data_IF_569218134908
#
_entry.id   IF_569218134908
#
_cell.length_a   1.000
_cell.length_b   1.000
_cell.length_c   1.000
_cell.angle_alpha   90.00
_cell.angle_beta   90.00
_cell.angle_gamma   90.00
#
_symmetry.space_group_name_H-M   'P 1'
#
loop_
_entity.id
_entity.type
_entity.pdbx_description
1 polymer ?
#
# COMPACT_ATOMS: atom_id res chain seq x y z
N UNK A 1 18.86 -37.26 51.04
CA UNK A 1 20.05 -36.96 50.56
C UNK A 1 20.43 -37.86 49.41
N UNK A 2 20.51 -37.69 47.45
CA UNK A 2 20.41 -37.79 46.93
C UNK A 2 21.92 -37.32 46.24
N UNK A 3 23.26 -38.10 46.14
CA UNK A 3 24.00 -36.97 45.50
C UNK A 3 24.30 -37.14 43.80
N UNK A 4 24.19 -36.25 42.97
CA UNK A 4 24.45 -35.77 41.81
C UNK A 4 25.67 -36.47 41.16
N UNK A 5 25.67 -37.65 40.68
CA UNK A 5 26.90 -37.87 39.86
C UNK A 5 27.31 -37.73 39.19
N UNK A 6 27.92 -36.49 38.39
CA UNK A 6 28.13 -36.00 37.24
C UNK A 6 28.97 -36.40 36.98
N UNK A 7 28.71 -37.53 35.28
CA UNK A 7 29.85 -37.52 34.78
C UNK A 7 30.87 -37.10 33.71
N UNK A 8 32.23 -37.36 33.85
CA UNK A 8 33.13 -36.45 33.51
C UNK A 8 33.57 -36.72 31.81
N UNK A 9 32.76 -37.38 31.49
CA UNK A 9 32.07 -37.50 29.81
C UNK A 9 31.11 -36.23 29.41
N UNK A 10 30.79 -35.74 30.32
CA UNK A 10 29.89 -35.11 29.39
C UNK A 10 29.92 -33.67 29.89
N UNK A 11 31.12 -33.29 30.71
CA UNK A 11 31.98 -32.32 30.77
C UNK A 11 32.94 -31.82 29.82
N UNK A 12 33.50 -32.45 29.17
CA UNK A 12 34.35 -32.70 28.07
C UNK A 12 33.70 -32.71 26.70
N UNK A 13 32.41 -33.46 26.36
CA UNK A 13 31.78 -32.80 25.41
C UNK A 13 31.12 -31.31 25.29
N UNK A 14 30.76 -30.84 25.94
CA UNK A 14 30.28 -29.32 25.95
C UNK A 14 31.83 -27.98 25.75
N UNK A 15 32.87 -28.62 26.39
CA UNK A 15 33.99 -27.90 25.63
C UNK A 15 34.39 -27.67 24.59
N UNK A 16 34.71 -28.93 24.11
CA UNK A 16 35.14 -28.93 22.23
C UNK A 16 33.81 -28.50 21.53
N UNK A 17 32.73 -28.37 21.98
CA UNK A 17 31.66 -27.60 21.20
C UNK A 17 31.53 -26.18 21.35
N UNK A 18 32.48 -25.77 22.87
CA UNK A 18 32.73 -24.50 22.70
C UNK A 18 33.99 -23.63 22.07
N UNK A 19 34.55 -25.01 21.72
CA UNK A 19 36.28 -24.39 21.11
C UNK A 19 36.34 -24.16 19.18
N UNK A 20 35.12 -25.01 19.14
CA UNK A 20 34.83 -25.15 17.44
C UNK A 20 34.34 -23.24 17.07
N UNK A 21 33.51 -23.47 17.50
CA UNK A 21 32.07 -22.14 17.44
C UNK A 21 33.55 -20.77 17.48
N UNK A 22 34.30 -21.08 18.24
CA UNK A 22 34.99 -19.46 18.70
C UNK A 22 36.41 -19.46 17.44
N UNK A 23 36.50 -20.80 16.89
CA UNK A 23 37.48 -20.66 15.86
C UNK A 23 37.24 -20.23 14.75
N UNK A 24 35.41 -20.69 14.21
CA UNK A 24 34.94 -19.93 13.08
C UNK A 24 34.79 -18.79 13.43
N UNK A 25 34.58 -17.92 14.27
CA UNK A 25 34.34 -16.25 14.05
C UNK A 25 36.35 -15.81 13.78
N UNK A 26 37.33 -16.28 14.61
CA UNK A 26 38.80 -15.61 14.53
C UNK A 26 39.03 -16.04 13.09
N UNK A 27 38.98 -17.37 12.54
CA UNK A 27 39.41 -17.13 11.17
C UNK A 27 38.72 -16.84 9.92
N UNK A 28 37.15 -15.93 10.02
CA UNK A 28 36.99 -15.27 8.86
C UNK A 28 37.37 -13.55 9.23
N UNK A 29 38.30 -13.50 9.90
CA UNK A 29 38.87 -12.03 10.15
C UNK A 29 39.97 -11.64 8.51
N UNK A 30 39.70 -10.68 7.75
CA UNK A 30 40.56 -10.08 6.94
C UNK A 30 40.89 -11.06 5.45
N UNK A 31 40.21 -10.59 4.71
CA UNK A 31 40.46 -10.01 3.23
C UNK A 31 40.08 -11.15 2.28
N UNK A 32 38.88 -10.72 1.66
CA UNK A 32 38.48 -11.07 0.17
C UNK A 32 37.39 -10.16 -0.66
N UNK A 33 38.12 -9.43 -1.05
CA UNK A 33 37.49 -8.58 -2.70
C UNK A 33 37.07 -7.20 -1.89
N UNK A 34 37.17 -6.19 -1.25
CA UNK A 34 36.91 -4.34 -1.74
C UNK A 34 37.04 -4.83 -3.47
N UNK A 35 36.06 -4.58 -4.08
CA UNK A 35 36.23 -4.17 -5.22
C UNK A 35 35.87 -2.58 -4.95
N UNK A 36 36.77 -2.18 -6.42
CA UNK A 36 36.47 -0.46 -6.46
C UNK A 36 35.54 -0.77 -7.61
N UNK A 37 34.51 0.56 -7.19
CA UNK A 37 33.45 0.70 -7.86
C UNK A 37 33.46 2.14 -8.25
N UNK A 38 34.62 1.76 -9.44
CA UNK A 38 34.67 3.36 -10.53
C UNK A 38 33.33 2.42 -11.88
N UNK A 39 32.12 3.15 -11.96
CA UNK A 39 31.49 3.65 -12.86
C UNK A 39 30.33 4.02 -12.85
N UNK A 40 30.43 5.80 -13.38
CA UNK A 40 28.56 6.09 -12.74
C UNK A 40 28.22 5.40 -14.04
N UNK A 41 26.70 4.75 -13.73
CA UNK A 41 26.04 4.06 -14.88
C UNK A 41 25.23 5.87 -15.63
N UNK A 42 25.98 6.49 -16.57
CA UNK A 42 25.28 6.85 -17.92
C UNK A 42 24.37 6.54 -18.34
N UNK A 43 22.98 6.89 -18.46
CA UNK A 43 21.70 6.60 -18.54
C UNK A 43 20.98 5.65 -17.42
N UNK A 44 20.97 6.28 -17.01
CA UNK A 44 18.97 6.11 -16.25
C UNK A 44 18.33 7.33 -17.19
N UNK A 45 17.37 7.61 -17.60
CA UNK A 45 16.33 8.40 -17.49
C UNK A 45 15.89 8.57 -16.57
N UNK A 46 16.56 9.55 -15.18
CA UNK A 46 15.59 9.68 -13.93
C UNK A 46 14.58 10.60 -14.16
N UNK A 47 13.29 10.30 -14.57
CA UNK A 47 12.01 10.41 -14.38
C UNK A 47 11.62 11.45 -13.07
N UNK A 48 12.83 12.22 -12.96
CA UNK A 48 12.54 13.49 -12.18
C UNK A 48 14.18 13.55 -11.41
N UNK A 49 14.97 13.91 -12.61
CA UNK A 49 16.16 14.98 -12.08
C UNK A 49 16.23 16.22 -12.33
N UNK A 50 15.52 17.49 -12.00
CA UNK A 50 16.16 18.36 -12.24
C UNK A 50 15.36 19.24 -11.15
N UNK A 51 15.69 20.34 -10.03
CA UNK A 51 15.40 21.02 -9.36
C UNK A 51 13.60 21.29 -9.59
N UNK A 52 13.42 21.00 -8.17
CA UNK A 52 12.08 21.90 -8.18
C UNK A 52 11.82 22.79 -7.09
N UNK A 53 12.11 24.42 -7.97
CA UNK A 53 12.03 25.12 -7.68
C UNK A 53 10.77 25.77 -7.49
N UNK A 54 10.13 26.17 -6.27
CA UNK A 54 8.87 27.04 -5.79
C UNK A 54 7.51 26.84 -7.20
N UNK A 55 7.01 25.56 -7.18
CA UNK A 55 5.93 25.68 -7.74
C UNK A 55 5.15 24.38 -8.19
N UNK A 56 4.37 24.24 -7.10
CA UNK A 56 3.50 22.76 -7.01
C UNK A 56 3.37 21.38 -8.07
N UNK A 57 3.96 20.91 -8.95
CA UNK A 57 4.43 20.23 -9.67
C UNK A 57 5.47 19.51 -9.88
N UNK A 58 5.95 18.83 -8.97
CA UNK A 58 7.24 18.11 -9.14
C UNK A 58 7.18 17.00 -10.39
N UNK A 59 6.08 16.24 -10.02
CA UNK A 59 5.91 15.20 -11.46
C UNK A 59 4.79 15.71 -12.11
N UNK A 60 4.74 16.25 -13.16
CA UNK A 60 2.99 16.24 -13.78
C UNK A 60 2.77 14.82 -14.69
N UNK A 61 1.45 14.29 -14.18
CA UNK A 61 1.33 13.01 -14.29
C UNK A 61 0.92 12.90 -16.00
N UNK A 62 1.12 12.83 -16.56
CA UNK A 62 1.29 12.37 -18.44
C UNK A 62 -0.67 11.76 -18.60
N UNK A 63 -1.32 12.52 -19.51
CA UNK A 63 -2.39 12.07 -19.83
C UNK A 63 -2.73 10.95 -19.96
N UNK A 64 -1.43 10.25 -20.51
CA UNK A 64 -1.96 8.92 -20.14
C UNK A 64 -1.76 8.24 -19.25
N UNK A 65 -0.84 8.73 -18.01
CA UNK A 65 -1.10 8.04 -17.00
C UNK A 65 -2.31 8.03 -16.35
N UNK A 66 -2.89 9.30 -16.56
CA UNK A 66 -4.37 9.61 -15.51
C UNK A 66 -5.41 8.92 -15.92
N UNK A 67 -5.30 8.64 -17.61
CA UNK A 67 -6.46 7.61 -18.07
C UNK A 67 -6.09 6.59 -17.81
N UNK A 68 -5.38 5.29 -17.20
CA UNK A 68 -4.60 4.71 -17.32
C UNK A 68 -5.08 4.51 -15.57
N UNK A 69 -5.30 5.53 -14.51
CA UNK A 69 -5.43 5.16 -13.54
C UNK A 69 -7.16 5.28 -13.72
N UNK A 70 -7.06 6.41 -14.13
CA UNK A 70 -9.08 6.09 -14.03
C UNK A 70 -9.33 4.96 -14.63
N UNK A 71 -9.24 3.68 -15.13
CA UNK A 71 -8.95 2.50 -15.94
C UNK A 71 -9.18 2.01 -14.69
N UNK A 72 -7.90 1.82 -13.63
CA UNK A 72 -7.52 1.34 -12.76
C UNK A 72 -8.64 1.11 -11.53
N UNK A 73 -9.12 2.75 -11.26
CA UNK A 73 -9.87 2.62 -10.57
C UNK A 73 -11.40 2.36 -10.43
N UNK A 74 -12.32 2.24 -12.06
CA UNK A 74 -12.91 2.31 -12.81
C UNK A 74 -13.24 0.05 -12.62
N UNK A 75 -12.00 -0.34 -12.92
CA UNK A 75 -12.13 -1.71 -12.79
C UNK A 75 -12.29 -2.06 -11.63
N UNK A 76 -11.42 -2.16 -10.63
CA UNK A 76 -11.92 -2.23 -8.74
C UNK A 76 -12.88 -2.18 -8.59
N UNK A 77 -13.95 -0.74 -9.43
CA UNK A 77 -15.36 -0.81 -8.42
C UNK A 77 -16.20 -1.67 -9.54
N UNK A 78 -15.89 -1.76 -10.56
CA UNK A 78 -16.57 -3.28 -11.42
C UNK A 78 -16.12 -4.60 -10.71
N UNK A 79 -15.04 -4.55 -10.24
CA UNK A 79 -15.06 -6.28 -10.02
C UNK A 79 -15.13 -6.32 -8.78
N UNK A 80 -14.96 -5.30 -7.71
CA UNK A 80 -14.86 -5.80 -6.37
C UNK A 80 -16.46 -5.26 -5.48
N UNK A 81 -17.21 -4.70 -5.83
CA UNK A 81 -18.25 -4.24 -5.91
C UNK A 81 -19.50 -5.20 -5.03
N UNK A 82 -18.63 -4.85 -3.60
CA UNK A 82 -20.07 -5.19 -2.30
C UNK A 82 -20.76 -4.14 -2.05
N UNK A 83 -20.41 -3.11 -3.53
CA UNK A 83 -21.32 -2.49 -3.23
C UNK A 83 -22.76 -2.03 -4.21
N UNK A 84 -22.95 -3.38 -4.64
CA UNK A 84 -23.82 -3.87 -5.57
C UNK A 84 -25.44 -3.57 -5.16
N UNK A 85 -25.91 -3.12 -4.44
CA UNK A 85 -26.96 -2.55 -3.62
C UNK A 85 -26.75 -1.20 -3.65
N UNK A 86 -26.08 -0.17 -3.92
CA UNK A 86 -25.82 1.30 -3.73
C UNK A 86 -26.36 1.98 -5.39
N UNK A 87 -27.26 2.27 -5.14
CA UNK A 87 -27.67 3.62 -6.35
C UNK A 87 -26.56 4.68 -6.54
N UNK A 88 -25.97 5.17 -5.50
CA UNK A 88 -24.90 5.87 -5.36
C UNK A 88 -23.44 5.46 -5.03
N UNK A 89 -22.51 5.77 -5.87
CA UNK A 89 -21.55 5.67 -5.22
C UNK A 89 -20.41 6.67 -4.59
N UNK A 90 -20.40 7.01 -3.13
CA UNK A 90 -19.69 8.05 -2.99
C UNK A 90 -18.19 7.93 -3.11
N UNK A 91 -17.33 9.01 -3.18
CA UNK A 91 -15.90 8.56 -3.51
C UNK A 91 -15.46 9.72 -2.63
N UNK A 92 -14.22 10.03 -2.00
CA UNK A 92 -13.56 11.09 -1.78
C UNK A 92 -13.15 11.59 -2.83
N UNK A 93 -12.83 12.94 -2.87
CA UNK A 93 -12.37 13.58 -3.75
C UNK A 93 -10.68 14.08 -3.66
N UNK A 94 -10.26 13.53 -2.77
CA UNK A 94 -8.35 13.14 -3.06
C UNK A 94 -8.16 12.38 -2.44
N UNK A 95 -6.80 11.52 -2.89
CA UNK A 95 -6.22 10.24 -2.41
C UNK A 95 -5.91 9.93 -1.19
N UNK A 96 -6.29 9.20 -0.19
CA UNK A 96 -6.00 8.88 1.08
C UNK A 96 -4.51 8.41 1.46
N UNK A 97 -3.76 8.54 1.94
CA UNK A 97 -2.24 8.02 2.41
C UNK A 97 -2.78 6.65 2.77
N UNK A 98 -2.16 5.58 1.98
CA UNK A 98 -2.22 4.15 1.78
C UNK A 98 -1.51 3.47 3.17
N UNK A 99 -1.00 4.71 3.92
CA UNK A 99 -0.46 4.11 5.20
C UNK A 99 -1.03 4.68 6.52
N UNK A 100 -2.28 5.25 6.79
CA UNK A 100 -3.05 6.29 7.35
C UNK A 100 -4.09 5.46 8.48
N UNK A 101 -4.25 4.08 7.83
CA UNK A 101 -5.57 3.94 8.52
C UNK A 101 -4.66 2.41 9.48
N UNK A 102 -5.70 2.15 10.42
CA UNK A 102 -4.95 2.04 12.00
C UNK A 102 -4.38 0.74 12.25
N UNK A 103 -4.75 -0.62 11.36
CA UNK A 103 -4.20 -2.05 11.34
C UNK A 103 -3.67 -2.16 10.63
N UNK A 104 -2.93 -1.63 9.29
CA UNK A 104 -2.18 -1.87 8.27
C UNK A 104 -0.68 -1.52 9.09
N UNK A 105 -0.59 -0.65 9.69
CA UNK A 105 0.99 -0.57 10.52
C UNK A 105 0.43 0.03 12.07
N UNK A 106 0.76 -0.91 12.96
CA UNK A 106 0.38 -0.53 14.34
C UNK A 106 1.33 1.14 14.24
N UNK A 107 0.92 2.03 14.71
CA UNK A 107 1.50 3.27 14.98
C UNK A 107 2.95 3.58 15.44
N UNK A 108 3.50 2.23 15.62
CA UNK A 108 5.46 2.26 15.97
C UNK A 108 5.71 1.43 14.46
N UNK A 109 5.14 1.02 13.69
CA UNK A 109 5.25 -0.24 12.62
C UNK A 109 6.02 0.46 11.97
N UNK A 110 7.49 0.53 10.96
CA UNK A 110 7.72 1.24 10.20
C UNK A 110 7.20 1.01 8.59
N UNK A 111 7.20 2.09 7.85
CA UNK A 111 6.29 1.92 6.65
C UNK A 111 7.00 1.21 5.50
N UNK A 112 8.23 0.34 6.03
CA UNK A 112 8.87 -0.15 5.49
C UNK A 112 8.49 -1.82 5.54
N UNK A 113 7.49 -2.33 6.49
CA UNK A 113 7.52 -3.35 6.97
C UNK A 113 6.01 -3.48 6.42
N UNK A 114 5.56 -2.68 5.75
CA UNK A 114 3.88 -2.69 5.07
C UNK A 114 4.73 -3.44 3.70
N UNK A 115 6.18 -2.44 3.19
CA UNK A 115 5.90 -2.70 2.18
C UNK A 115 7.08 -4.35 1.69
N UNK A 116 7.20 -4.76 2.40
CA UNK A 116 7.95 -6.26 2.59
C UNK A 116 6.85 -6.77 2.68
N UNK A 117 5.58 -6.73 3.64
CA UNK A 117 4.48 -7.47 3.32
C UNK A 117 3.96 -7.37 1.91
N UNK A 118 3.38 -6.47 1.31
CA UNK A 118 3.15 -6.41 -0.14
C UNK A 118 3.62 -7.10 -0.96
N UNK A 119 5.01 -7.53 -0.65
CA UNK A 119 6.18 -8.07 -1.96
C UNK A 119 5.72 -9.59 -1.12
N UNK A 120 5.46 -9.75 -0.38
CA UNK A 120 5.18 -11.35 0.19
C UNK A 120 3.52 -11.37 -0.39
N UNK A 121 2.87 -10.51 -0.01
CA UNK A 121 1.29 -10.97 -0.98
C UNK A 121 1.50 -10.73 -1.93
N UNK A 122 1.88 -10.11 -2.67
CA UNK A 122 1.85 -10.09 -4.00
C UNK A 122 3.59 -10.35 -5.02
N UNK A 123 3.90 -11.91 -5.17
CA UNK A 123 5.07 -12.29 -5.34
C UNK A 123 4.91 -12.29 -6.61
N UNK A 124 3.96 -11.44 -7.84
CA UNK A 124 4.03 -11.37 -9.14
C UNK A 124 4.26 -9.70 -9.45
N UNK A 125 4.04 -8.85 -7.98
CA UNK A 125 4.50 -7.55 -8.66
C UNK A 125 5.63 -7.18 -8.76
N UNK A 126 6.09 -6.51 -9.60
CA UNK A 126 7.74 -5.95 -10.27
C UNK A 126 8.01 -5.26 -9.06
N UNK A 127 9.13 -5.23 -8.62
CA UNK A 127 9.61 -4.22 -7.61
C UNK A 127 9.25 -2.73 -7.96
N UNK A 128 9.06 -2.13 -8.91
CA UNK A 128 8.71 -0.99 -9.88
C UNK A 128 7.27 -0.61 -9.46
N UNK A 129 6.67 -1.73 -9.45
CA UNK A 129 5.14 -1.61 -8.86
C UNK A 129 4.80 -0.93 -7.42
N UNK A 130 5.81 -1.63 -6.97
CA UNK A 130 5.51 -1.70 -5.64
C UNK A 130 6.48 -0.08 -5.08
N UNK A 131 7.69 0.04 -5.58
CA UNK A 131 8.26 1.34 -5.31
C UNK A 131 7.37 2.72 -5.99
N UNK A 132 6.70 2.13 -7.05
CA UNK A 132 6.17 3.57 -7.51
C UNK A 132 4.37 3.75 -6.42
N UNK A 133 4.20 2.88 -6.27
CA UNK A 133 3.05 2.94 -5.46
C UNK A 133 3.51 3.39 -4.00
N UNK A 134 4.71 3.07 -3.33
CA UNK A 134 5.33 4.16 -2.25
C UNK A 134 5.65 5.55 -2.63
N UNK A 135 5.71 6.02 -3.64
CA UNK A 135 6.34 7.42 -3.96
C UNK A 135 5.06 8.07 -4.07
N UNK A 136 4.53 7.76 -4.85
CA UNK A 136 2.39 8.16 -5.01
C UNK A 136 1.89 8.07 -3.95
N UNK A 137 2.21 7.90 -2.49
CA UNK A 137 1.30 8.16 -1.76
C UNK A 137 1.86 8.24 -0.40
N UNK A 138 2.92 9.13 -0.66
CA UNK A 138 3.17 9.87 0.21
C UNK A 138 2.88 11.17 0.45
N UNK A 139 2.10 11.87 -0.88
CA UNK A 139 1.20 13.17 -0.67
C UNK A 139 -0.54 12.22 -1.11
N UNK A 140 -1.28 13.32 -0.81
CA UNK A 140 -2.90 13.56 -1.22
C UNK A 140 -3.11 13.99 -2.69
N UNK A 141 -3.24 13.18 -3.32
CA UNK A 141 -3.23 14.13 -4.67
C UNK A 141 -5.17 14.06 -5.11
N UNK A 142 -5.75 15.77 -5.92
CA UNK A 142 -7.44 15.43 -6.18
C UNK A 142 -7.28 14.57 -7.37
N UNK A 143 -8.68 13.62 -7.08
CA UNK A 143 -9.42 13.12 -8.24
C UNK A 143 -9.98 13.83 -8.95
N UNK A 144 -9.83 14.38 -10.14
CA UNK A 144 -9.98 15.36 -10.80
C UNK A 144 -11.45 15.32 -11.77
N UNK A 145 -11.13 13.81 -12.66
CA UNK A 145 -12.06 13.49 -13.61
C UNK A 145 -13.29 12.04 -13.44
N UNK A 146 -14.32 12.03 -14.32
CA UNK A 146 -15.52 11.25 -14.24
C UNK A 146 -14.88 10.17 -14.66
N UNK A 147 -14.41 8.91 -13.72
CA UNK A 147 -14.41 7.41 -13.57
C UNK A 147 -15.71 7.10 -14.48
N UNK A 148 -15.34 6.15 -15.16
CA UNK A 148 -16.28 5.35 -16.12
C UNK A 148 -17.22 4.48 -15.26
N UNK A 149 -17.62 4.75 -13.91
CA UNK A 149 -18.17 3.66 -13.52
C UNK A 149 -20.02 4.04 -14.02
N UNK A 150 -20.23 2.68 -14.52
CA UNK A 150 -21.79 2.82 -14.85
C UNK A 150 -22.84 2.93 -13.91
N UNK A 151 -22.75 3.21 -12.63
CA UNK A 151 -22.77 3.53 -11.59
C UNK A 151 -23.21 5.01 -11.23
N UNK A 152 -24.19 5.79 -11.18
CA UNK A 152 -23.91 7.07 -10.27
C UNK A 152 -22.87 7.33 -9.45
N UNK A 153 -22.22 8.35 -9.46
CA UNK A 153 -21.48 8.60 -8.29
C UNK A 153 -21.30 10.38 -7.97
N UNK A 154 -20.69 10.28 -6.80
CA UNK A 154 -20.79 11.69 -6.26
C UNK A 154 -19.22 11.93 -5.37
N UNK A 155 -18.11 12.51 -6.08
CA UNK A 155 -17.21 13.03 -5.03
C UNK A 155 -17.45 14.39 -4.24
N UNK A 156 -16.56 13.61 -2.87
CA UNK A 156 -17.11 14.60 -1.49
C UNK A 156 -15.85 15.06 -0.90
N UNK A 157 -15.41 15.87 -0.33
CA UNK A 157 -14.19 16.41 0.51
C UNK A 157 -14.07 15.94 1.61
N UNK A 158 -13.07 15.78 1.59
CA UNK A 158 -12.35 16.06 3.46
C UNK A 158 -13.43 17.11 4.14
N UNK A 159 -13.81 17.99 4.23
CA UNK A 159 -14.59 18.73 5.10
C UNK A 159 -15.75 18.22 5.01
N UNK A 160 -16.40 17.86 3.86
CA UNK A 160 -17.29 17.48 3.99
C UNK A 160 -18.24 15.85 4.85
N UNK A 161 -17.11 15.03 4.73
CA UNK A 161 -16.67 13.85 5.90
C UNK A 161 -16.49 14.59 7.04
N UNK A 162 -15.99 15.91 7.28
CA UNK A 162 -15.67 16.08 8.85
C UNK A 162 -16.89 17.08 9.27
N UNK A 163 -17.70 17.35 8.60
CA UNK A 163 -19.37 17.80 8.98
C UNK A 163 -19.80 17.04 9.43
N UNK A 164 -19.68 15.72 9.10
CA UNK A 164 -20.75 14.17 9.99
C UNK A 164 -19.48 14.15 11.38
N UNK A 165 -18.36 14.73 11.18
CA UNK A 165 -17.88 14.21 12.68
C UNK A 165 -17.59 14.81 14.05
N UNK A 166 -18.21 15.83 14.31
CA UNK A 166 -17.93 16.44 15.60
C UNK A 166 -19.54 16.08 16.76
N UNK A 167 -19.04 14.84 17.75
CA UNK A 167 -19.26 14.93 19.11
C UNK A 167 -20.65 13.87 19.64
N UNK A 168 -20.88 12.97 18.70
CA UNK A 168 -21.72 11.63 19.27
C UNK A 168 -21.69 10.45 18.38
N UNK A 169 -21.13 9.50 18.93
CA UNK A 169 -21.13 8.49 18.05
C UNK A 169 -22.67 7.90 17.48
N UNK A 170 -22.54 7.38 16.25
CA UNK A 170 -23.90 6.97 15.98
C UNK A 170 -24.81 7.85 15.28
N UNK A 171 -24.76 9.11 15.00
CA UNK A 171 -25.78 10.09 14.62
C UNK A 171 -25.17 10.72 13.49
N UNK A 172 -23.15 10.51 13.13
CA UNK A 172 -23.25 10.61 11.60
C UNK A 172 -23.67 10.35 10.50
N UNK A 173 -24.01 9.10 10.51
CA UNK A 173 -24.17 7.72 9.63
C UNK A 173 -25.61 8.48 9.14
N UNK A 174 -26.79 8.44 9.85
CA UNK A 174 -27.90 9.17 9.75
C UNK A 174 -27.74 10.12 8.91
N UNK A 175 -26.75 11.13 9.39
CA UNK A 175 -26.59 12.42 8.32
C UNK A 175 -26.16 12.48 6.87
N UNK A 176 -25.08 11.73 6.96
CA UNK A 176 -24.76 10.40 6.09
C UNK A 176 -25.42 10.19 5.31
N UNK A 177 -26.33 9.13 5.10
CA UNK A 177 -27.67 8.53 4.66
C UNK A 177 -28.38 9.60 4.09
N UNK A 178 -28.91 10.77 4.97
CA UNK A 178 -29.75 11.28 4.73
C UNK A 178 -29.38 12.79 3.60
N UNK A 179 -28.10 12.67 3.03
CA UNK A 179 -27.59 13.42 2.50
C UNK A 179 -27.72 12.99 1.39
N UNK A 180 -26.87 11.62 1.58
CA UNK A 180 -26.67 10.54 0.20
C UNK A 180 -27.22 9.71 0.39
N UNK A 181 -28.68 9.54 -0.16
CA UNK A 181 -29.64 8.75 -0.40
C UNK A 181 -29.18 7.68 -1.21
N UNK A 182 -29.39 6.34 -0.89
CA UNK A 182 -28.76 5.43 -1.80
C UNK A 182 -27.64 5.01 -1.88
N UNK A 183 -26.80 5.35 -1.09
CA UNK A 183 -25.03 5.08 -0.72
C UNK A 183 -25.04 3.67 0.29
N UNK A 184 -24.23 3.34 -0.01
CA UNK A 184 -24.11 2.21 1.15
C UNK A 184 -22.51 2.34 1.86
N UNK A 185 -22.10 3.99 1.76
CA UNK A 185 -20.98 4.17 2.31
C UNK A 185 -20.33 5.23 1.69
N UNK A 186 -18.85 5.29 2.04
CA UNK A 186 -18.40 6.06 1.07
C UNK A 186 -16.94 4.99 0.74
N UNK A 187 -16.28 5.54 -0.20
CA UNK A 187 -15.08 4.87 -1.01
C UNK A 187 -13.99 5.85 -1.07
N UNK A 188 -13.03 5.05 -0.57
CA UNK A 188 -11.63 6.10 -0.21
C UNK A 188 -10.25 5.57 -1.29
N UNK A 189 -9.24 5.86 -2.22
CA UNK A 189 -8.96 5.42 -3.32
C UNK A 189 -7.28 5.97 -2.60
N UNK A 190 -5.95 5.17 -2.77
CA UNK A 190 -5.09 5.91 -2.78
C UNK A 190 -4.85 6.10 -4.29
N UNK A 191 -3.63 6.99 -4.09
CA UNK A 191 -2.88 7.15 -5.77
C UNK A 191 -2.77 5.64 -6.20
N UNK A 192 -2.28 5.30 -7.37
CA UNK A 192 -1.95 4.00 -8.14
C UNK A 192 -0.54 3.95 -8.35
N UNK A 193 0.21 2.96 -7.98
CA UNK A 193 1.55 2.66 -8.08
C UNK A 193 1.33 1.78 -9.34
N UNK A 194 2.16 1.99 -10.72
CA UNK A 194 2.47 1.12 -12.01
C UNK A 194 3.57 0.79 -11.79
N UNK A 195 4.06 -0.02 -12.59
CA UNK A 195 5.41 -0.61 -13.13
C UNK A 195 5.30 0.26 -14.84
N UNK A 196 6.63 0.03 -15.21
CA UNK A 196 7.13 0.80 -16.56
C UNK A 196 5.84 0.92 -17.63
N UNK A 197 5.65 -0.13 -17.76
CA UNK A 197 4.99 -1.22 -18.69
C UNK A 197 3.75 -0.82 -18.56
N UNK A 198 3.38 -0.10 -17.85
CA UNK A 198 2.00 0.36 -17.39
C UNK A 198 1.05 -0.97 -17.57
N UNK A 199 1.31 -1.88 -17.65
CA UNK A 199 0.46 -3.62 -17.40
C UNK A 199 0.63 -4.16 -15.78
N UNK A 200 1.04 -3.67 -14.81
CA UNK A 200 0.93 -3.58 -13.47
C UNK A 200 0.38 -2.61 -12.61
N UNK A 201 -0.61 -2.72 -12.07
CA UNK A 201 -0.97 -1.71 -11.18
C UNK A 201 -0.93 -1.74 -9.47
N UNK A 202 -0.68 -1.03 -8.40
CA UNK A 202 -0.78 -1.44 -6.97
C UNK A 202 -1.69 -0.18 -6.43
N UNK A 203 -2.92 -0.53 -5.85
CA UNK A 203 -3.95 0.48 -5.25
C UNK A 203 -4.69 -0.12 -3.87
N UNK A 204 -4.24 1.37 -3.03
CA UNK A 204 -5.31 0.35 -2.01
C UNK A 204 -6.69 1.09 -2.02
N UNK A 205 -7.67 0.38 -1.64
CA UNK A 205 -9.41 1.10 -1.55
C UNK A 205 -9.25 0.96 0.50
N UNK A 206 -10.24 1.92 0.37
CA UNK A 206 -11.08 2.04 1.91
C UNK A 206 -12.28 1.98 1.62
N UNK A 207 -12.88 1.39 2.84
CA UNK A 207 -14.82 1.57 2.39
C UNK A 207 -15.09 2.02 4.05
N UNK A 208 -16.14 2.92 4.17
CA UNK A 208 -16.69 3.32 5.52
C UNK A 208 -18.40 3.15 5.27
N UNK A 209 -18.84 2.66 6.46
CA UNK A 209 -20.65 2.41 6.12
C UNK A 209 -21.00 2.28 7.65
N UNK A 210 -20.14 2.61 8.66
CA UNK A 210 -20.91 2.91 10.02
C UNK A 210 -19.64 2.85 10.99
N UNK A 211 -19.91 2.87 12.07
CA UNK A 211 -18.68 3.22 12.95
C UNK A 211 -18.43 2.10 13.31
N UNK A 212 -18.26 1.06 13.27
CA UNK A 212 -17.74 -0.54 13.06
C UNK A 212 -18.19 -0.93 11.78
N UNK A 213 -18.56 -0.31 10.76
CA UNK A 213 -18.95 -1.14 9.08
C UNK A 213 -17.33 -0.31 8.07
N UNK A 214 -16.67 -1.32 7.77
CA UNK A 214 -15.32 -0.89 7.33
C UNK A 214 -14.50 -1.98 6.92
N UNK A 215 -13.76 -1.70 5.59
CA UNK A 215 -13.01 -2.90 5.54
C UNK A 215 -11.77 -2.10 4.54
N UNK A 216 -10.60 -1.99 4.73
CA UNK A 216 -9.03 -2.10 3.91
C UNK A 216 -8.34 -2.68 2.96
N UNK A 217 -7.96 -2.47 1.62
CA UNK A 217 -7.59 -3.70 1.01
C UNK A 217 -6.58 -3.11 -0.15
N UNK A 218 -5.22 -4.13 -0.12
CA UNK A 218 -4.19 -3.40 -1.36
C UNK A 218 -4.72 -4.48 -2.03
N UNK A 219 -4.68 -3.82 -3.26
CA UNK A 219 -5.68 -4.82 -4.51
C UNK A 219 -4.20 -4.36 -5.65
N UNK A 220 -3.77 -5.82 -6.24
CA UNK A 220 -2.78 -5.92 -7.35
C UNK A 220 -3.51 -6.24 -9.06
N UNK A 221 -3.36 -5.43 -9.48
CA UNK A 221 -4.25 -5.49 -10.95
C UNK A 221 -3.29 -6.18 -12.22
N UNK A 222 -3.35 -6.46 -12.84
CA UNK A 222 -2.84 -6.69 -14.41
C UNK A 222 -3.40 -6.88 -15.43
N UNK A 223 -2.80 -5.58 -16.70
CA UNK A 223 -3.85 -5.49 -18.10
C UNK A 223 -3.16 -6.55 -18.80
N UNK A 224 -4.64 -7.09 -19.78
CA UNK A 224 -4.53 -8.47 -20.29
C UNK A 224 -5.66 -7.89 -21.46
N UNK A 225 -5.06 -8.30 -22.53
CA UNK A 225 -5.70 -6.99 -23.71
C UNK A 225 -6.19 -5.32 -23.86
N UNK A 226 -5.38 -5.06 -23.12
CA UNK A 226 -5.99 -3.58 -22.73
C UNK A 226 -7.14 -3.39 -21.54
N UNK A 227 -7.44 -4.20 -21.19
CA UNK A 227 -8.35 -4.13 -19.63
C UNK A 227 -7.54 -4.44 -17.89
N UNK A 228 -7.60 -3.81 -17.23
CA UNK A 228 -7.37 -4.13 -16.06
C UNK A 228 -8.19 -5.12 -15.46
N UNK A 229 -7.13 -5.93 -14.70
CA UNK A 229 -8.33 -7.03 -14.12
C UNK A 229 -7.59 -7.45 -12.70
N UNK A 230 -8.14 -7.67 -11.54
CA UNK A 230 -7.54 -7.98 -10.36
C UNK A 230 -6.83 -9.14 -10.24
N UNK A 231 -5.71 -8.95 -10.16
CA UNK A 231 -4.38 -10.25 -9.96
C UNK A 231 -4.66 -10.94 -8.65
N UNK A 232 -4.79 -10.11 -7.60
CA UNK A 232 -4.75 -10.31 -6.26
C UNK A 232 -5.40 -9.19 -5.22
N UNK A 233 -5.42 -9.16 -4.14
CA UNK A 233 -5.89 -8.72 -2.72
C UNK A 233 -5.81 -9.11 -1.71
N UNK A 234 -4.78 -8.11 -0.84
CA UNK A 234 -4.36 -8.40 0.60
C UNK A 234 -4.99 -7.70 1.44
N UNK A 235 -6.52 -8.24 2.13
CA UNK A 235 -7.25 -7.56 3.09
C UNK A 235 -7.09 -7.25 4.57
N UNK A 236 -5.81 -6.62 5.47
CA UNK A 236 -5.78 -6.42 6.31
C UNK A 236 -6.28 -5.63 7.26
N UNK A 237 -7.51 -5.34 6.70
CA UNK A 237 -8.36 -4.49 7.86
C UNK A 237 -10.00 -4.70 7.21
N UNK A 238 -10.39 -5.45 8.17
CA UNK A 238 -12.11 -5.33 8.08
C UNK A 238 -13.32 -5.00 9.60
N UNK A 239 -13.73 -4.18 10.05
CA UNK A 239 -14.43 -4.15 11.47
C UNK A 239 -15.94 -4.48 11.51
#
# INVERSE_FOLDING_TARGET
>A
MRRLIIRPLVLTLTFLTGLFITFIFTSAGDGFLARPFDEPSENIPALCLSDCSESSACCPQTPAQEAEEAAVYSALVEQMSTIDRANLLVVQDRTVNAYSFPHAALEDDPVDRLFEALQLDFPFAEQETITSFRTNNEQSWPITKPFLFRTKSRLISQQEIERFSPSKPGIWWEAFYRDYRGAAGFLMLSKVGFNREMNQALVYRAFACGDTCGFGSYVFLVKKGGVWRIKSVSEPWVS
#
